data_IF_559138495946
#
_entry.id   IF_559138495946
#
_cell.length_a   1.000
_cell.length_b   1.000
_cell.length_c   1.000
_cell.angle_alpha   90.00
_cell.angle_beta   90.00
_cell.angle_gamma   90.00
#
_symmetry.space_group_name_H-M   'P 1'
#
loop_
_entity.id
_entity.type
_entity.pdbx_description
1 polymer ?
#
# COMPACT_ATOMS: atom_id res chain seq x y z
N UNK A 1 -16.45 10.81 8.97
CA UNK A 1 -16.79 10.06 8.70
C UNK A 1 -15.49 8.63 8.96
N UNK A 2 -14.60 9.44 9.12
CA UNK A 2 -12.93 8.96 9.26
C UNK A 2 -12.92 8.37 10.69
N UNK A 3 -13.30 9.16 11.71
CA UNK A 3 -13.64 8.77 13.07
C UNK A 3 -14.45 7.40 13.39
N UNK A 4 -15.45 7.68 12.73
CA UNK A 4 -16.21 6.77 12.79
C UNK A 4 -15.91 5.09 11.96
N UNK A 5 -15.44 4.67 11.30
CA UNK A 5 -14.06 4.06 10.80
C UNK A 5 -13.34 3.70 11.43
N UNK A 6 -12.41 4.60 12.47
CA UNK A 6 -11.42 4.36 13.02
C UNK A 6 -12.25 3.59 14.20
N UNK A 7 -13.55 4.41 14.74
CA UNK A 7 -13.84 3.50 16.17
C UNK A 7 -14.25 2.46 16.11
N UNK A 8 -15.11 2.08 14.45
CA UNK A 8 -15.43 1.26 14.60
C UNK A 8 -14.53 -0.36 14.76
N UNK A 9 -13.69 -0.24 13.79
CA UNK A 9 -12.23 -0.97 13.75
C UNK A 9 -11.77 -1.40 14.92
N UNK A 10 -11.64 -0.17 15.69
CA UNK A 10 -10.82 -0.17 16.62
C UNK A 10 -11.74 -0.56 18.12
N UNK A 11 -13.31 -0.11 17.88
CA UNK A 11 -14.22 -0.81 19.03
C UNK A 11 -14.39 -2.48 18.69
N UNK A 12 -14.65 -2.87 17.33
CA UNK A 12 -14.78 -4.73 16.74
C UNK A 12 -13.63 -5.37 17.11
N UNK A 13 -12.66 -4.30 17.95
CA UNK A 13 -11.21 -5.41 18.20
C UNK A 13 -10.91 -7.03 19.07
N UNK A 14 -12.14 -7.65 18.50
CA UNK A 14 -11.91 -9.12 18.95
C UNK A 14 -12.95 -9.91 17.21
N UNK A 15 -12.97 -8.75 16.16
CA UNK A 15 -13.70 -9.48 14.99
C UNK A 15 -12.48 -9.83 13.98
N UNK A 16 -11.87 -10.25 13.15
CA UNK A 16 -11.45 -10.36 11.98
C UNK A 16 -11.91 -9.95 10.75
N UNK A 17 -11.49 -9.09 10.32
CA UNK A 17 -12.17 -7.91 9.26
C UNK A 17 -11.66 -8.68 7.79
N UNK A 18 -12.64 -9.09 7.14
CA UNK A 18 -12.24 -9.91 5.71
C UNK A 18 -11.64 -8.92 5.31
N UNK A 19 -10.88 -8.71 4.33
CA UNK A 19 -10.37 -8.10 2.51
C UNK A 19 -11.49 -7.16 2.27
N UNK A 20 -13.00 -8.10 1.77
CA UNK A 20 -13.84 -7.08 1.08
C UNK A 20 -14.60 -6.41 2.17
N UNK A 21 -14.75 -6.52 3.65
CA UNK A 21 -15.15 -5.74 4.13
C UNK A 21 -14.61 -4.53 4.97
N UNK A 22 -12.96 -4.67 4.84
CA UNK A 22 -12.03 -3.50 4.72
C UNK A 22 -12.33 -2.39 3.57
N UNK A 23 -12.24 -2.76 2.21
CA UNK A 23 -12.98 -2.69 1.60
C UNK A 23 -13.90 -1.44 1.02
N UNK A 24 -14.72 -1.89 2.08
CA UNK A 24 -16.13 -1.12 2.26
C UNK A 24 -15.84 0.05 3.07
N UNK A 25 -15.07 -0.40 4.04
CA UNK A 25 -15.08 0.85 5.01
C UNK A 25 -13.60 1.54 5.23
N UNK A 26 -12.79 1.36 4.20
CA UNK A 26 -11.69 2.70 3.57
C UNK A 26 -11.97 2.79 2.34
N UNK A 27 -13.06 3.58 2.23
CA UNK A 27 -12.94 4.23 0.72
C UNK A 27 -12.20 4.29 -0.22
N UNK A 28 -10.55 4.94 0.34
CA UNK A 28 -9.13 5.27 -0.22
C UNK A 28 -8.64 3.92 -0.76
N UNK A 29 -8.80 3.16 0.02
CA UNK A 29 -8.26 1.64 -0.28
C UNK A 29 -8.37 0.92 -1.76
N UNK A 30 -9.95 0.84 -2.22
CA UNK A 30 -10.32 0.49 -3.00
C UNK A 30 -9.88 1.08 -3.96
N UNK A 31 -9.20 2.64 -4.35
CA UNK A 31 -8.98 3.39 -5.11
C UNK A 31 -7.07 3.11 -5.60
N UNK A 32 -6.14 2.76 -4.26
CA UNK A 32 -5.04 2.70 -4.64
C UNK A 32 -4.88 0.88 -5.25
N UNK A 33 -6.41 -0.18 -4.85
CA UNK A 33 -6.17 -1.20 -5.33
C UNK A 33 -6.79 -1.01 -6.99
N UNK A 34 -7.59 -0.14 -7.44
CA UNK A 34 -7.31 0.64 -8.51
C UNK A 34 -6.28 0.62 -9.38
N UNK A 35 -5.79 1.68 -8.66
CA UNK A 35 -4.29 2.13 -9.44
C UNK A 35 -3.31 0.69 -9.25
N UNK A 36 -3.69 -0.09 -8.83
CA UNK A 36 -2.53 -1.33 -8.57
C UNK A 36 -3.06 -2.41 -9.17
N UNK A 37 -3.82 -2.37 -9.91
CA UNK A 37 -4.93 -3.27 -10.52
C UNK A 37 -3.90 -3.07 -12.31
N UNK A 38 -3.82 -1.49 -12.53
CA UNK A 38 -3.48 -1.29 -13.90
C UNK A 38 -2.01 -2.05 -14.31
N UNK A 39 -1.47 -2.04 -12.92
CA UNK A 39 0.00 -2.89 -13.32
C UNK A 39 -0.36 -4.32 -13.02
N UNK A 40 -1.27 -4.98 -12.82
CA UNK A 40 -1.18 -6.28 -12.67
C UNK A 40 -0.93 -6.99 -14.09
N UNK A 41 0.02 -7.66 -14.69
CA UNK A 41 -0.02 -8.09 -15.90
C UNK A 41 -1.26 -9.68 -15.91
N UNK A 42 -2.06 -9.48 -16.28
CA UNK A 42 -2.83 -10.54 -17.04
C UNK A 42 -2.00 -10.97 -17.78
N UNK A 43 -1.53 -11.76 -17.82
CA UNK A 43 -0.93 -13.18 -18.80
C UNK A 43 -0.97 -13.26 -19.93
N UNK A 44 -1.41 -12.06 -20.86
CA UNK A 44 -1.94 -12.18 -21.68
C UNK A 44 -0.93 -11.16 -22.34
N UNK A 45 0.04 -11.32 -22.66
CA UNK A 45 0.96 -10.08 -23.81
C UNK A 45 0.13 -11.13 -25.02
N UNK A 46 0.05 -9.95 -25.99
CA UNK A 46 -0.63 -10.47 -27.26
C UNK A 46 -1.06 -12.01 -27.71
N UNK A 47 -2.54 -12.03 -27.44
CA UNK A 47 -3.36 -12.68 -28.58
C UNK A 47 -4.74 -12.30 -29.15
N UNK A 48 -4.33 -12.43 -30.23
CA UNK A 48 -5.84 -11.63 -30.79
C UNK A 48 -6.88 -11.48 -30.69
N UNK A 49 -7.59 -11.01 -30.96
CA UNK A 49 -9.23 -10.57 -31.21
C UNK A 49 -9.93 -12.09 -31.31
N UNK A 50 -11.47 -11.98 -29.85
CA UNK A 50 -12.49 -12.56 -30.39
C UNK A 50 -13.23 -12.93 -29.10
N UNK A 51 -14.30 -12.12 -28.82
CA UNK A 51 -15.04 -13.13 -28.62
C UNK A 51 -15.57 -13.61 -27.05
N UNK A 52 -16.34 -13.39 -26.01
CA UNK A 52 -16.96 -14.09 -25.35
C UNK A 52 -16.32 -15.29 -24.58
N UNK A 53 -16.42 -14.59 -22.74
CA UNK A 53 -16.67 -16.12 -21.60
C UNK A 53 -16.62 -15.33 -20.43
N UNK A 54 -17.47 -14.56 -19.59
CA UNK A 54 -18.19 -15.51 -18.72
C UNK A 54 -17.08 -16.70 -18.19
N UNK A 55 -17.40 -16.42 -16.72
CA UNK A 55 -16.73 -17.13 -15.63
C UNK A 55 -15.33 -16.74 -15.09
N UNK A 56 -15.05 -15.85 -14.32
CA UNK A 56 -14.03 -15.56 -13.43
C UNK A 56 -14.08 -15.66 -12.18
N UNK A 57 -14.00 -16.94 -11.77
CA UNK A 57 -14.16 -17.89 -10.70
C UNK A 57 -12.68 -18.22 -10.76
N UNK A 58 -12.48 -17.60 -9.48
CA UNK A 58 -11.03 -18.41 -8.35
C UNK A 58 -9.21 -19.84 -9.27
N UNK A 59 -8.74 -18.35 -9.16
CA UNK A 59 -7.49 -19.05 -8.70
C UNK A 59 -6.16 -19.10 -9.60
N UNK A 60 -4.83 -18.49 -9.65
CA UNK A 60 -3.84 -18.83 -9.94
C UNK A 60 -2.72 -18.25 -9.28
N UNK A 61 -1.64 -18.83 -9.22
CA UNK A 61 -0.59 -18.26 -8.50
C UNK A 61 0.68 -17.14 -8.60
N UNK A 62 0.25 -15.78 -10.23
CA UNK A 62 -0.04 -14.85 -10.31
C UNK A 62 -0.37 -13.67 -9.70
N UNK A 63 -0.85 -13.61 -8.94
CA UNK A 63 -1.55 -12.32 -8.65
C UNK A 63 -0.54 -11.28 -8.23
N UNK A 64 0.44 -10.27 -8.99
CA UNK A 64 0.92 -9.30 -8.14
C UNK A 64 2.03 -8.35 -9.54
N UNK A 65 2.37 -7.82 -9.09
CA UNK A 65 3.23 -6.83 -10.27
C UNK A 65 4.21 -7.27 -9.80
N UNK A 66 4.88 -6.48 -11.13
CA UNK A 66 6.63 -6.93 -11.43
C UNK A 66 7.17 -6.10 -9.72
N UNK A 67 8.44 -6.91 -9.72
CA UNK A 67 8.93 -6.07 -8.64
C UNK A 67 9.64 -4.60 -9.69
N UNK A 68 9.73 -4.84 -10.73
CA UNK A 68 10.57 -3.57 -11.57
C UNK A 68 9.20 -2.28 -11.56
N UNK A 69 8.12 -2.70 -11.33
CA UNK A 69 6.70 -2.04 -12.06
C UNK A 69 6.32 -1.50 -10.95
N UNK A 70 6.62 -1.36 -9.35
CA UNK A 70 6.41 -1.07 -8.62
C UNK A 70 6.76 0.01 -8.17
N UNK A 71 7.75 1.18 -8.18
CA UNK A 71 7.72 2.26 -8.63
C UNK A 71 7.20 2.93 -8.90
N UNK A 72 6.82 2.60 -10.35
CA UNK A 72 5.64 3.36 -11.40
C UNK A 72 4.12 3.32 -10.69
N UNK A 73 4.16 2.30 -10.13
CA UNK A 73 2.77 1.85 -9.62
C UNK A 73 2.93 2.79 -8.04
N UNK A 74 3.79 3.26 -7.45
CA UNK A 74 3.56 3.87 -6.18
C UNK A 74 3.97 5.41 -7.02
N UNK A 75 4.90 6.04 -7.94
CA UNK A 75 4.14 7.14 -8.55
C UNK A 75 2.92 7.89 -9.21
N UNK A 76 2.28 6.51 -9.63
CA UNK A 76 0.97 6.78 -10.08
C UNK A 76 -0.27 6.90 -8.94
N UNK A 77 0.05 6.11 -7.44
CA UNK A 77 -0.60 6.17 -6.39
C UNK A 77 -0.30 7.59 -6.01
N UNK A 78 0.27 8.91 -6.58
CA UNK A 78 0.88 9.96 -5.73
C UNK A 78 2.01 10.43 -4.95
N UNK A 79 3.11 9.02 -5.38
CA UNK A 79 4.21 9.56 -4.43
C UNK A 79 5.37 9.42 -5.38
N UNK A 80 6.76 9.99 -4.74
CA UNK A 80 7.73 9.99 -5.94
C UNK A 80 9.38 9.71 -5.39
N UNK A 81 9.23 8.34 -5.34
CA UNK A 81 10.27 7.43 -4.40
C UNK A 81 11.29 7.54 -5.44
N UNK A 82 12.70 7.74 -5.22
CA UNK A 82 13.93 7.44 -5.65
C UNK A 82 14.25 6.06 -6.27
N UNK A 83 15.22 5.87 -6.90
CA UNK A 83 15.22 4.32 -7.62
C UNK A 83 16.40 3.58 -6.45
N UNK A 84 17.25 4.72 -6.16
CA UNK A 84 17.83 4.23 -4.84
C UNK A 84 17.10 3.33 -3.62
N UNK A 85 16.08 5.09 -3.19
CA UNK A 85 15.32 4.21 -2.10
C UNK A 85 14.59 3.12 -2.43
N UNK A 86 13.95 2.47 -3.37
CA UNK A 86 13.14 1.47 -3.85
C UNK A 86 14.22 0.47 -4.27
N UNK A 87 15.45 0.50 -4.58
CA UNK A 87 16.33 -0.21 -4.76
C UNK A 87 16.70 -1.26 -3.23
N UNK A 88 16.84 -0.52 -1.98
CA UNK A 88 17.18 -0.81 -0.98
C UNK A 88 15.87 -1.16 -0.52
N UNK A 89 15.07 -0.49 -0.50
CA UNK A 89 13.58 -1.24 0.84
C UNK A 89 13.14 -2.70 0.03
N UNK A 90 13.13 -2.55 -1.58
CA UNK A 90 12.89 -3.40 -1.93
C UNK A 90 13.99 -4.99 -1.83
N UNK A 91 15.29 -4.84 -1.34
CA UNK A 91 16.40 -5.23 -1.13
C UNK A 91 16.18 -6.22 0.09
N UNK A 92 15.82 -4.97 0.86
CA UNK A 92 15.80 -5.56 2.68
C UNK A 92 14.40 -6.40 2.91
N UNK A 93 13.27 -6.01 1.59
CA UNK A 93 11.95 -6.85 1.76
C UNK A 93 12.46 -8.41 1.32
N UNK A 94 13.30 -8.57 0.52
CA UNK A 94 13.66 -9.75 -0.50
C UNK A 94 14.19 -10.85 0.58
N UNK A 95 15.56 -9.75 1.45
CA UNK A 95 16.42 -10.66 2.21
C UNK A 95 15.85 -11.06 3.46
N UNK A 96 14.41 -10.51 4.37
CA UNK A 96 13.56 -10.59 5.32
C UNK A 96 12.71 -11.36 4.82
N UNK A 97 12.22 -11.60 3.36
CA UNK A 97 11.44 -12.97 3.05
C UNK A 97 12.27 -14.44 2.39
N UNK A 98 13.69 -14.10 2.60
CA UNK A 98 14.27 -15.41 2.09
C UNK A 98 14.93 -15.75 3.27
N UNK A 99 15.00 -15.20 4.79
CA UNK A 99 15.31 -15.67 5.68
C UNK A 99 14.07 -16.18 6.75
N UNK A 100 12.97 -15.70 5.64
CA UNK A 100 11.59 -16.71 6.33
C UNK A 100 11.11 -17.93 5.70
N UNK A 101 13.02 -18.54 4.75
CA UNK A 101 11.88 -19.08 3.48
C UNK A 101 11.21 -19.50 2.36
N UNK A 102 10.64 -18.02 2.11
CA UNK A 102 9.70 -17.78 1.09
C UNK A 102 10.76 -17.68 0.50
N UNK A 103 10.61 -18.68 -1.01
CA UNK A 103 11.27 -18.27 -2.12
C UNK A 103 9.95 -17.51 -2.85
N UNK A 104 10.91 -15.85 -2.68
CA UNK A 104 10.35 -14.85 -3.36
C UNK A 104 9.96 -14.91 -4.65
N UNK A 105 8.22 -14.81 -4.48
CA UNK A 105 7.99 -14.76 -6.29
C UNK A 105 8.62 -13.23 -6.55
N UNK A 106 8.63 -13.01 -7.93
CA UNK A 106 9.49 -11.41 -8.23
C UNK A 106 7.97 -10.70 -8.55
N UNK A 107 6.88 -11.42 -7.88
CA UNK A 107 5.98 -10.42 -7.87
C UNK A 107 5.48 -9.64 -5.91
N UNK A 108 5.21 -8.58 -6.79
CA UNK A 108 4.62 -7.87 -5.38
C UNK A 108 3.13 -7.99 -5.47
N UNK A 109 2.73 -8.68 -3.99
CA UNK A 109 1.23 -8.46 -3.58
C UNK A 109 0.69 -6.73 -3.31
N UNK A 110 -0.56 -6.70 -3.80
CA UNK A 110 -1.15 -5.82 -3.05
C UNK A 110 -0.44 -4.90 -1.93
N UNK A 111 -0.80 -5.88 -0.55
CA UNK A 111 -0.09 -5.69 0.71
C UNK A 111 1.18 -5.56 0.55
N UNK A 112 2.19 -5.71 -0.22
CA UNK A 112 3.50 -5.25 -0.40
C UNK A 112 3.27 -3.84 -0.83
N UNK A 113 2.94 -3.73 -1.55
CA UNK A 113 2.46 -2.21 -2.52
C UNK A 113 2.23 -1.19 -1.17
N UNK A 114 1.12 -1.71 -0.74
CA UNK A 114 0.80 -0.71 0.25
C UNK A 114 1.83 -0.52 1.54
N UNK A 115 2.19 -1.46 2.11
CA UNK A 115 2.87 -1.20 2.78
C UNK A 115 4.28 -0.44 2.66
N UNK A 116 5.12 -0.75 0.89
CA UNK A 116 5.92 0.30 0.54
C UNK A 116 5.35 2.02 0.46
N UNK A 117 4.32 1.56 0.24
CA UNK A 117 3.59 3.27 0.05
C UNK A 117 3.18 3.71 1.80
N UNK A 118 2.87 3.33 2.71
CA UNK A 118 3.11 3.85 3.96
C UNK A 118 4.38 4.24 4.61
N UNK A 119 5.41 3.54 4.14
CA UNK A 119 6.62 4.04 4.34
C UNK A 119 7.25 4.95 3.86
N UNK A 120 7.10 5.45 2.34
CA UNK A 120 7.54 6.12 1.99
C UNK A 120 6.61 7.34 2.02
N UNK A 121 5.39 7.51 2.35
CA UNK A 121 4.02 8.53 2.15
C UNK A 121 4.54 9.20 4.27
N UNK A 122 5.16 8.13 5.03
CA UNK A 122 5.65 8.78 6.08
C UNK A 122 6.89 9.50 5.79
N UNK A 123 7.74 8.66 5.10
CA UNK A 123 8.90 9.72 5.36
C UNK A 123 8.88 10.84 4.04
N UNK A 124 7.90 11.20 3.21
CA UNK A 124 7.57 11.99 2.54
C UNK A 124 6.87 13.19 3.53
N UNK A 125 6.33 13.01 4.41
CA UNK A 125 5.98 13.83 5.54
C UNK A 125 7.07 14.23 6.58
N UNK A 126 8.00 13.62 6.58
CA UNK A 126 9.08 13.47 7.43
C UNK A 126 9.78 14.90 6.77
N UNK A 127 10.06 14.43 5.59
CA UNK A 127 11.23 14.99 4.83
C UNK A 127 10.69 16.55 4.52
N UNK A 128 9.25 16.83 4.34
CA UNK A 128 7.97 17.91 4.25
C UNK A 128 8.53 19.04 5.18
N UNK A 129 8.10 18.18 6.52
CA UNK A 129 8.57 19.22 7.87
C UNK A 129 9.68 19.59 7.77
N UNK A 130 10.87 19.11 7.30
CA UNK A 130 11.91 19.94 7.21
C UNK A 130 12.12 20.90 5.50
N UNK A 131 11.12 20.56 4.47
CA UNK A 131 11.04 21.50 3.25
C UNK A 131 10.44 22.33 3.52
N UNK A 132 9.50 23.02 4.89
CA UNK A 132 9.35 23.91 5.08
C UNK A 132 10.05 25.51 4.54
N UNK A 133 11.30 25.12 4.90
CA UNK A 133 12.34 25.72 4.89
C UNK A 133 12.53 25.92 3.01
N UNK A 134 12.29 24.68 2.38
CA UNK A 134 12.47 24.32 0.84
C UNK A 134 11.76 25.31 -0.24
N UNK A 135 10.28 25.16 0.11
CA UNK A 135 9.96 26.24 -0.56
C UNK A 135 10.37 27.75 -0.43
N UNK A 136 10.54 28.20 0.75
CA UNK A 136 10.90 29.47 0.58
C UNK A 136 12.12 29.53 -0.01
N UNK A 137 12.97 28.68 0.37
CA UNK A 137 14.46 28.75 -0.29
C UNK A 137 14.49 28.92 -1.86
N UNK A 138 13.60 27.89 -2.51
CA UNK A 138 13.62 28.03 -3.71
C UNK A 138 12.88 29.21 -4.16
N UNK A 139 12.10 29.92 -3.69
CA UNK A 139 11.52 31.08 -3.97
C UNK A 139 12.48 32.12 -3.71
N UNK A 140 12.92 32.18 -2.97
CA UNK A 140 14.33 32.80 -2.37
C UNK A 140 15.42 33.27 -3.68
N UNK A 141 15.50 32.30 -4.05
CA UNK A 141 16.63 32.06 -5.45
C UNK A 141 15.77 32.38 -6.78
N UNK A 142 14.61 31.95 -6.87
CA UNK A 142 13.74 32.83 -7.44
C UNK A 142 13.65 34.23 -7.80
N UNK A 143 12.91 34.54 -6.77
CA UNK A 143 13.01 36.08 -6.49
C UNK A 143 14.33 37.03 -6.38
N UNK A 144 15.66 36.26 -6.40
CA UNK A 144 16.73 37.12 -6.64
C UNK A 144 17.01 37.21 -8.15
N UNK A 145 16.20 36.46 -9.20
CA UNK A 145 16.68 36.20 -10.36
C UNK A 145 15.04 37.31 -11.12
N UNK A 146 14.41 37.96 -10.32
CA UNK A 146 13.05 38.48 -10.81
C UNK A 146 13.83 39.62 -9.89
N UNK A 147 14.61 41.05 -10.45
CA UNK A 147 14.45 41.88 -9.40
C UNK A 147 13.74 43.15 -9.53
N UNK A 148 12.74 42.83 -10.57
CA UNK A 148 11.52 43.58 -10.73
C UNK A 148 10.33 43.04 -9.90
N UNK A 149 10.47 42.43 -9.01
CA UNK A 149 9.58 41.50 -7.74
C UNK A 149 8.13 41.11 -9.01
N UNK A 150 8.09 40.72 -10.24
CA UNK A 150 7.02 40.41 -11.05
C UNK A 150 6.19 39.63 -10.71
N UNK A 151 6.82 38.68 -9.91
CA UNK A 151 6.19 36.98 -10.12
C UNK A 151 6.75 36.02 -11.08
N UNK A 152 7.16 36.25 -11.98
CA UNK A 152 7.35 36.03 -13.61
C UNK A 152 8.90 36.16 -13.83
N UNK A 153 9.03 34.49 -14.38
CA UNK A 153 10.14 34.29 -14.94
C UNK A 153 10.15 34.16 -16.46
N UNK A 154 11.40 34.45 -17.23
CA UNK A 154 11.19 34.30 -18.42
C UNK A 154 11.45 32.56 -19.03
N UNK A 155 10.66 31.95 -19.76
CA UNK A 155 10.63 30.54 -20.14
C UNK A 155 12.04 30.19 -20.36
N UNK A 156 12.79 30.56 -21.17
CA UNK A 156 14.10 30.60 -20.94
C UNK A 156 15.11 30.32 -20.41
N UNK A 157 15.25 31.07 -19.50
CA UNK A 157 15.99 31.64 -18.13
C UNK A 157 15.24 30.58 -16.97
N UNK A 158 14.04 30.45 -16.68
CA UNK A 158 13.97 29.15 -15.50
C UNK A 158 14.29 27.54 -16.38
N UNK A 159 14.18 27.57 -17.61
CA UNK A 159 14.31 25.86 -18.19
C UNK A 159 15.96 26.02 -17.63
N UNK A 160 16.82 27.40 -18.29
CA UNK A 160 18.19 27.22 -17.93
C UNK A 160 18.74 26.73 -16.51
N UNK A 161 17.88 27.42 -15.49
CA UNK A 161 17.94 27.61 -14.41
C UNK A 161 17.63 26.04 -13.58
N UNK A 162 16.75 25.06 -13.99
CA UNK A 162 16.06 23.76 -14.04
C UNK A 162 17.17 22.83 -14.31
N UNK A 163 17.88 22.88 -15.23
CA UNK A 163 19.03 22.38 -16.56
C UNK A 163 20.50 22.33 -15.87
N UNK A 164 20.86 23.37 -15.45
CA UNK A 164 22.10 24.29 -14.34
C UNK A 164 22.17 24.29 -13.56
N UNK A 165 21.33 24.30 -12.36
CA UNK A 165 21.44 24.31 -11.09
C UNK A 165 20.80 23.22 -10.55
N UNK A 166 21.53 22.37 -9.21
CA UNK A 166 20.83 21.55 -8.52
C UNK A 166 20.72 19.72 -9.13
N UNK A 167 19.85 18.82 -8.71
CA UNK A 167 19.50 17.94 -9.51
C UNK A 167 19.12 18.25 -10.53
N UNK A 168 19.48 18.42 -12.34
CA UNK A 168 19.44 18.45 -13.22
C UNK A 168 18.77 17.62 -13.92
N UNK A 169 17.34 17.98 -13.91
CA UNK A 169 16.16 17.71 -14.83
C UNK A 169 16.82 17.72 -16.39
N UNK A 170 16.48 16.77 -17.12
CA UNK A 170 16.74 16.79 -18.75
C UNK A 170 16.27 17.85 -19.29
N UNK A 171 16.11 17.86 -20.57
CA UNK A 171 15.69 18.98 -21.44
C UNK A 171 14.26 18.35 -21.76
N UNK A 172 14.12 17.32 -21.82
CA UNK A 172 12.91 16.92 -21.61
C UNK A 172 12.37 17.01 -20.65
N UNK A 173 12.08 16.88 -19.65
CA UNK A 173 12.08 17.01 -18.51
C UNK A 173 11.45 18.60 -17.64
N UNK A 174 12.25 19.28 -18.03
CA UNK A 174 12.14 20.83 -17.87
C UNK A 174 11.21 21.26 -19.28
N UNK A 175 11.28 20.87 -20.43
CA UNK A 175 10.21 21.24 -21.15
C UNK A 175 9.13 20.70 -20.71
N UNK A 176 8.66 19.30 -20.26
CA UNK A 176 7.49 18.89 -19.91
C UNK A 176 6.81 19.92 -18.53
N UNK A 177 7.63 20.17 -17.67
CA UNK A 177 7.63 20.85 -16.45
C UNK A 177 7.05 22.52 -16.97
N UNK A 178 7.74 22.95 -17.93
CA UNK A 178 7.30 24.50 -18.11
C UNK A 178 6.45 24.97 -19.12
N UNK A 179 6.35 23.27 -20.24
CA UNK A 179 5.08 23.87 -21.10
C UNK A 179 4.00 24.48 -20.84
N UNK A 180 3.65 24.04 -20.04
CA UNK A 180 2.09 23.78 -19.79
C UNK A 180 1.50 25.09 -18.98
N UNK A 181 2.84 25.66 -18.32
CA UNK A 181 2.56 26.60 -17.53
C UNK A 181 3.55 27.94 -17.83
N UNK A 182 3.47 28.08 -18.87
CA UNK A 182 3.57 29.04 -19.62
C UNK A 182 2.49 30.00 -20.59
N UNK A 183 2.80 31.16 -19.80
CA UNK A 183 2.00 32.23 -20.81
C UNK A 183 1.63 32.77 -22.60
N UNK A 184 1.16 33.43 -22.97
CA UNK A 184 1.32 33.67 -24.36
C UNK A 184 2.49 34.39 -24.55
N UNK A 185 3.45 34.88 -23.42
CA UNK A 185 3.95 36.35 -23.50
C UNK A 185 5.66 35.42 -23.56
N UNK A 186 5.20 33.93 -23.37
CA UNK A 186 6.47 33.09 -23.01
C UNK A 186 7.03 33.33 -21.36
N UNK A 187 6.23 33.34 -20.60
CA UNK A 187 6.59 34.22 -19.34
C UNK A 187 5.84 32.72 -18.23
N UNK A 188 6.69 32.97 -17.13
CA UNK A 188 6.50 31.75 -16.48
C UNK A 188 6.13 32.24 -14.89
N UNK A 189 4.48 32.06 -14.47
CA UNK A 189 4.54 32.63 -13.40
C UNK A 189 4.93 31.67 -12.08
N UNK A 190 6.20 31.89 -11.62
CA UNK A 190 7.33 31.02 -10.74
C UNK A 190 6.92 30.54 -9.76
N UNK A 191 6.02 31.72 -8.85
CA UNK A 191 5.10 31.51 -7.63
C UNK A 191 4.05 30.86 -7.36
N UNK A 192 3.34 30.75 -8.76
CA UNK A 192 2.32 29.82 -9.03
C UNK A 192 2.74 28.11 -9.29
N UNK A 193 3.93 28.03 -10.18
CA UNK A 193 4.00 26.94 -10.39
C UNK A 193 4.92 26.20 -8.94
N UNK A 194 5.96 26.69 -8.33
CA UNK A 194 6.11 26.23 -7.41
C UNK A 194 5.06 26.13 -6.24
N UNK A 195 4.51 26.79 -5.53
CA UNK A 195 2.89 25.99 -4.92
C UNK A 195 2.00 25.52 -5.22
N UNK A 196 2.06 24.83 -6.78
CA UNK A 196 1.64 24.33 -7.33
C UNK A 196 2.61 22.72 -7.43
N UNK A 197 3.58 22.57 -7.25
CA UNK A 197 4.41 21.80 -7.07
C UNK A 197 4.85 21.51 -6.18
N UNK A 198 4.62 21.97 -5.07
CA UNK A 198 4.66 21.88 -3.41
C UNK A 198 3.37 22.21 -2.72
N UNK A 199 2.01 21.64 -3.62
CA UNK A 199 0.92 21.66 -3.60
C UNK A 199 0.58 20.40 -2.86
N UNK A 200 0.32 20.36 -1.26
CA UNK A 200 -0.24 19.16 -0.30
C UNK A 200 -1.21 18.48 -0.90
N UNK A 201 -1.44 16.93 -1.89
CA UNK A 201 -2.52 16.29 -2.16
C UNK A 201 -3.52 16.57 -0.81
N UNK A 202 -4.62 16.62 -0.56
CA UNK A 202 -5.71 17.00 0.28
C UNK A 202 -5.82 15.66 0.83
N UNK A 203 -5.50 15.05 0.18
CA UNK A 203 -6.14 13.33 0.27
C UNK A 203 -5.19 12.50 0.65
N UNK A 204 -3.91 13.11 0.36
CA UNK A 204 -2.69 12.03 0.72
C UNK A 204 -2.61 11.82 2.49
N UNK A 205 -2.60 12.42 2.82
CA UNK A 205 -2.84 12.24 4.89
C UNK A 205 -3.96 11.54 4.94
N UNK A 206 -4.82 11.72 4.02
CA UNK A 206 -6.61 10.65 4.04
C UNK A 206 -5.76 8.86 3.95
N UNK A 207 -5.45 9.18 2.53
CA UNK A 207 -5.30 7.61 1.96
C UNK A 207 -4.09 6.84 3.24
N UNK A 208 -3.17 8.18 3.59
CA UNK A 208 -2.06 7.32 4.10
C UNK A 208 -2.63 6.63 5.41
N UNK A 209 -3.74 6.84 6.30
CA UNK A 209 -3.80 6.55 7.21
C UNK A 209 -5.40 5.48 7.31
N UNK A 210 -5.54 5.64 6.21
CA UNK A 210 -6.05 4.43 5.79
C UNK A 210 -5.70 3.23 5.38
N UNK A 211 -4.69 3.59 4.70
CA UNK A 211 -3.88 2.17 4.31
C UNK A 211 -3.14 1.92 5.69
N UNK A 212 -2.53 2.54 6.57
CA UNK A 212 -2.37 1.85 7.54
C UNK A 212 -3.26 1.17 8.53
N UNK A 213 -4.21 1.86 8.67
CA UNK A 213 -5.30 0.94 9.35
C UNK A 213 -5.91 -0.67 8.62
N UNK A 214 -5.84 -0.49 7.07
CA UNK A 214 -6.04 -1.43 6.63
C UNK A 214 -4.95 -2.39 7.08
N UNK A 215 -3.39 -2.00 6.65
CA UNK A 215 -2.79 -2.96 7.02
C UNK A 215 -2.46 -3.50 8.31
N UNK A 216 -2.94 -2.69 9.31
CA UNK A 216 -3.20 -3.14 10.78
C UNK A 216 -4.19 -4.36 10.82
N UNK A 217 -5.49 -4.00 10.29
CA UNK A 217 -6.57 -4.89 10.54
C UNK A 217 -5.90 -6.46 9.92
N UNK A 218 -5.13 -6.00 8.84
CA UNK A 218 -4.94 -7.41 7.90
C UNK A 218 -3.97 -8.20 8.86
N UNK A 219 -3.02 -7.65 9.22
CA UNK A 219 -2.30 -7.70 9.86
C UNK A 219 -0.74 -7.80 9.48
N UNK A 220 0.47 -8.03 10.09
CA UNK A 220 2.03 -8.12 9.48
C UNK A 220 2.47 -9.02 8.53
N UNK A 221 1.62 -10.58 8.76
CA UNK A 221 1.75 -11.31 8.06
C UNK A 221 1.49 -11.00 6.24
N UNK A 222 0.20 -10.02 6.42
CA UNK A 222 -0.68 -9.76 5.43
C UNK A 222 -0.18 -9.96 4.02
N UNK A 223 1.37 -9.57 4.02
CA UNK A 223 2.20 -9.53 2.43
C UNK A 223 2.48 -10.53 2.36
N UNK A 224 2.09 -11.74 2.67
CA UNK A 224 2.84 -13.19 2.49
C UNK A 224 2.06 -14.16 2.22
N UNK A 225 0.52 -13.90 2.70
CA UNK A 225 -0.68 -14.49 2.59
C UNK A 225 -1.76 -14.34 1.58
N UNK A 226 -2.37 -15.34 0.97
CA UNK A 226 -3.14 -15.64 0.07
C UNK A 226 -4.55 -15.17 0.91
N UNK A 227 -4.97 -13.54 0.34
CA UNK A 227 -6.15 -13.01 1.11
C UNK A 227 -7.25 -13.49 0.80
N UNK A 228 -7.26 -14.38 -0.11
CA UNK A 228 -8.80 -14.87 -0.69
C UNK A 228 -8.72 -16.58 0.45
N UNK A 229 -7.84 -17.12 0.41
CA UNK A 229 -7.98 -17.95 1.81
C UNK A 229 -8.23 -17.60 2.93
N UNK A 230 -7.50 -16.37 3.29
CA UNK A 230 -7.58 -15.66 4.58
C UNK A 230 -8.84 -15.47 4.96
N UNK A 231 -9.83 -14.55 3.88
CA UNK A 231 -11.39 -14.58 3.83
C UNK A 231 -11.92 -15.86 4.04
N UNK A 232 -11.96 -17.15 3.55
CA UNK A 232 -12.31 -18.12 3.56
C UNK A 232 -12.46 -18.56 4.55
N UNK A 233 -11.49 -18.66 5.66
CA UNK A 233 -10.89 -19.28 6.73
C UNK A 233 -11.20 -17.96 7.70
N UNK A 234 -11.58 -16.84 8.27
CA UNK A 234 -12.89 -16.56 8.18
C UNK A 234 -13.90 -16.01 8.34
N UNK A 235 -14.42 -16.58 7.24
CA UNK A 235 -15.16 -17.34 6.91
C UNK A 235 -15.86 -18.70 7.89
N UNK A 236 -15.16 -19.58 7.54
CA UNK A 236 -15.25 -20.81 8.12
C UNK A 236 -15.35 -20.54 9.75
N UNK A 237 -14.45 -19.84 10.14
CA UNK A 237 -14.47 -19.49 11.58
C UNK A 237 -15.82 -18.89 12.13
N UNK A 238 -16.14 -18.29 11.32
CA UNK A 238 -17.45 -17.52 11.74
C UNK A 238 -18.96 -18.31 11.73
N UNK A 239 -19.13 -19.57 10.56
CA UNK A 239 -19.77 -20.22 10.25
C UNK A 239 -19.65 -21.94 11.73
N UNK A 240 -18.46 -21.76 12.07
CA UNK A 240 -18.29 -22.38 13.30
C UNK A 240 -18.70 -21.86 14.32
N UNK A 241 -18.45 -20.84 14.43
CA UNK A 241 -19.13 -19.72 15.94
C UNK A 241 -20.02 -18.55 15.77
N UNK A 242 -21.38 -19.25 15.59
CA UNK A 242 -22.29 -17.98 15.19
C UNK A 242 -22.37 -17.23 16.35
N UNK A 243 -22.56 -17.44 17.82
CA UNK A 243 -22.97 -16.51 18.21
C UNK A 243 -21.47 -15.78 18.82
N UNK A 244 -20.41 -16.06 18.05
CA UNK A 244 -19.56 -15.05 18.29
C UNK A 244 -18.76 -14.95 19.83
N UNK A 245 -19.09 -15.99 20.14
CA UNK A 245 -18.61 -16.56 21.70
C UNK A 245 -16.78 -16.57 21.78
N UNK A 246 -15.85 -15.83 20.50
CA UNK A 246 -14.94 -16.00 20.82
C UNK A 246 -13.59 -17.44 21.23
N UNK A 247 -14.73 -18.67 21.11
CA UNK A 247 -13.84 -20.17 21.20
C UNK A 247 -14.68 -21.02 20.69
N UNK A 248 -13.95 -22.24 20.07
CA UNK A 248 -13.75 -23.01 19.05
C UNK A 248 -13.24 -24.43 19.64
N UNK A 249 -13.50 -25.87 19.44
CA UNK A 249 -12.94 -26.90 19.82
C UNK A 249 -11.96 -26.82 18.66
N UNK A 250 -10.92 -27.79 19.81
CA UNK A 250 -9.66 -27.84 18.90
C UNK A 250 -9.73 -29.25 17.74
N UNK A 251 -11.06 -29.97 17.69
CA UNK A 251 -10.94 -30.61 16.45
C UNK A 251 -11.41 -30.22 15.04
N UNK A 252 -12.50 -29.40 15.89
CA UNK A 252 -13.33 -28.24 14.90
C UNK A 252 -12.16 -27.43 14.16
N UNK A 253 -11.25 -26.16 15.34
CA UNK A 253 -9.89 -26.18 14.48
C UNK A 253 -8.93 -26.75 13.46
N UNK A 254 -8.88 -27.94 14.02
CA UNK A 254 -8.07 -28.58 12.87
C UNK A 254 -8.89 -29.05 11.87
N UNK A 255 -10.34 -29.65 11.92
CA UNK A 255 -10.98 -29.52 10.69
C UNK A 255 -10.86 -28.14 9.56
N UNK A 256 -11.06 -27.02 10.15
CA UNK A 256 -10.58 -25.90 9.05
C UNK A 256 -9.48 -25.40 8.46
N UNK A 257 -8.21 -25.94 9.45
CA UNK A 257 -6.70 -25.96 9.02
C UNK A 257 -6.64 -26.90 7.73
N UNK A 258 -7.01 -27.85 7.64
CA UNK A 258 -6.94 -29.03 7.02
C UNK A 258 -7.78 -28.60 5.97
N UNK A 259 -8.74 -28.17 5.96
CA UNK A 259 -9.67 -27.78 4.44
C UNK A 259 -9.04 -27.09 3.04
N UNK A 260 -7.54 -26.82 3.70
CA UNK A 260 -6.76 -26.40 2.51
C UNK A 260 -5.95 -27.43 2.74
N UNK A 261 -5.55 -27.81 1.23
CA UNK A 261 -4.32 -28.77 1.25
C UNK A 261 -3.27 -28.90 2.03
N UNK A 262 -3.18 -28.23 3.64
CA UNK A 262 -2.17 -28.72 4.42
C UNK A 262 -2.75 -29.65 5.31
N UNK A 263 -1.71 -30.19 5.79
CA UNK A 263 -2.02 -31.44 6.78
C UNK A 263 -1.42 -31.09 8.23
N UNK A 264 -2.13 -30.38 9.07
CA UNK A 264 -1.97 -29.92 10.87
C UNK A 264 -2.22 -31.44 11.58
N UNK A 265 -1.74 -31.84 12.36
CA UNK A 265 -1.69 -32.82 12.95
C UNK A 265 -2.07 -32.11 14.62
N UNK A 266 -2.91 -32.79 14.78
CA UNK A 266 -3.22 -32.63 16.30
C UNK A 266 -2.19 -31.99 17.72
N UNK A 267 -1.17 -32.56 17.57
CA UNK A 267 0.45 -32.26 17.79
C UNK A 267 0.64 -30.67 17.98
N UNK A 268 0.77 -30.65 16.39
CA UNK A 268 1.19 -29.01 15.95
C UNK A 268 0.15 -28.31 16.19
N UNK A 269 -1.02 -28.42 16.11
CA UNK A 269 -2.26 -27.62 16.50
C UNK A 269 -1.85 -26.84 18.51
N UNK A 270 -2.15 -27.79 18.94
CA UNK A 270 -1.63 -28.10 20.51
C UNK A 270 -0.42 -27.23 20.82
N UNK A 271 1.00 -27.16 19.95
CA UNK A 271 2.25 -26.53 19.85
C UNK A 271 1.88 -25.29 19.53
N UNK A 272 0.98 -24.80 18.37
CA UNK A 272 0.63 -23.23 17.91
C UNK A 272 -0.11 -22.66 18.95
N UNK A 273 -1.59 -23.34 19.79
CA UNK A 273 -2.62 -22.87 20.37
C UNK A 273 -2.20 -22.82 22.20
N UNK A 274 -0.80 -23.36 21.98
CA UNK A 274 -0.41 -23.24 23.63
C UNK A 274 -0.58 -21.70 24.43
N UNK A 275 -1.17 -21.69 25.34
CA UNK A 275 -1.51 -20.58 26.07
C UNK A 275 -2.66 -19.96 25.77
N UNK A 276 -4.05 -20.32 24.71
CA UNK A 276 -4.88 -19.77 24.14
C UNK A 276 -6.14 -20.57 24.12
N UNK A 277 -6.25 -21.73 25.23
CA UNK A 277 -7.22 -22.33 25.81
C UNK A 277 -7.59 -21.78 26.83
N UNK A 278 -9.48 -22.07 26.99
CA UNK A 278 -9.46 -21.48 28.14
C UNK A 278 -9.83 -22.92 29.25
N UNK A 279 -8.78 -23.01 30.14
CA UNK A 279 -8.66 -23.62 31.16
C UNK A 279 -9.28 -24.02 32.14
N UNK A 280 -9.92 -23.03 32.18
CA UNK A 280 -11.06 -22.75 33.24
C UNK A 280 -12.35 -23.14 33.27
N UNK A 281 -12.73 -23.11 31.96
CA UNK A 281 -14.29 -23.25 32.02
C UNK A 281 -14.67 -24.44 30.46
N UNK A 282 -13.04 -25.02 30.07
CA UNK A 282 -12.87 -25.82 29.17
C UNK A 282 -14.00 -25.29 27.57
N UNK A 283 -13.63 -24.22 27.44
CA UNK A 283 -14.75 -23.58 26.26
C UNK A 283 -14.14 -23.68 24.86
N UNK A 284 -12.88 -23.82 24.63
CA UNK A 284 -11.85 -24.84 23.89
C UNK A 284 -11.01 -23.96 23.54
N UNK A 285 -10.34 -23.21 22.47
CA UNK A 285 -9.03 -22.41 21.81
C UNK A 285 -9.99 -21.25 21.81
N UNK A 286 -9.63 -20.43 22.62
CA UNK A 286 -9.29 -18.73 21.63
C UNK A 286 -8.88 -18.33 20.55
N UNK A 287 -9.89 -18.76 19.23
CA UNK A 287 -9.38 -18.66 17.80
C UNK A 287 -9.40 -16.82 17.95
N UNK A 288 -9.41 -15.70 18.64
CA UNK A 288 -9.26 -14.93 18.34
C UNK A 288 -8.10 -14.37 18.38
N UNK A 289 -7.05 -15.08 19.41
CA UNK A 289 -6.17 -14.79 19.68
C UNK A 289 -5.15 -15.66 18.72
N UNK A 290 -5.74 -17.00 18.76
CA UNK A 290 -4.93 -18.15 17.53
C UNK A 290 -4.72 -17.02 16.37
N UNK A 291 -5.66 -16.22 15.53
CA UNK A 291 -5.66 -15.57 14.36
C UNK A 291 -4.82 -14.46 14.60
N UNK A 292 -4.98 -13.60 15.75
CA UNK A 292 -3.99 -12.85 16.18
C UNK A 292 -2.80 -13.08 16.12
N UNK A 293 -2.15 -14.38 16.57
CA UNK A 293 -0.69 -14.27 16.42
C UNK A 293 -0.61 -15.31 14.95
N UNK A 294 -1.13 -15.85 14.19
CA UNK A 294 -1.01 -16.56 12.76
C UNK A 294 -0.76 -14.77 12.05
N UNK A 295 -1.77 -13.72 12.32
CA UNK A 295 -1.56 -12.60 11.27
C UNK A 295 -0.55 -11.95 11.42
N UNK A 296 0.60 -11.84 13.01
CA UNK A 296 1.23 -10.77 13.34
C UNK A 296 2.57 -11.42 13.65
N UNK A 297 2.55 -12.65 14.45
CA UNK A 297 3.64 -13.11 14.61
C UNK A 297 4.43 -14.18 13.47
#
# INVERSE_FOLDING_TARGET
MLQNATREVAAQGGFFFKQSELMRMLPEIPKLLDIYDLFVVNGHGLAAAGDELAALVCMDPGVGIRLTDVADCLRTMGLSPSDDVMRTHLAELVRRREAMGVRSAQRATFELVLTLYCRLAEREVEEELDKGSGVEDVLRVLRSRDPDGTGMLPYSQLRRMLTTMGSRLDETEAYGVLHCVADIDGNVHYEHLVRQLYAKDPLAEERLQQAQLYLQAVGRNAIDMDMGKRDEFIDAIRRADPMGTGFIQPERLLELLNRNEEQFTSEELQLLTQGMEDTRCERGINYQRFLQFIMNE
#
